data_IF_114614098299
#
_entry.id   IF_114614098299
#
_cell.length_a   1.000
_cell.length_b   1.000
_cell.length_c   1.000
_cell.angle_alpha   90.00
_cell.angle_beta   90.00
_cell.angle_gamma   90.00
#
_symmetry.space_group_name_H-M   'P 1'
#
loop_
_entity.id
_entity.type
_entity.pdbx_description
1 polymer ?
#
# COMPACT_ATOMS: atom_id res chain seq x y z
N UNK A 1 -23.20 -7.56 -17.81
CA UNK A 1 -23.07 -6.29 -18.35
C UNK A 1 -21.83 -5.87 -18.37
N UNK A 2 -21.74 -5.28 -19.60
CA UNK A 2 -20.20 -5.23 -19.86
C UNK A 2 -19.87 -3.70 -19.10
N UNK A 3 -18.99 -3.41 -17.88
CA UNK A 3 -18.49 -2.49 -17.65
C UNK A 3 -17.28 -2.13 -18.40
N UNK A 4 -17.57 -1.03 -19.11
CA UNK A 4 -16.77 -0.06 -20.57
C UNK A 4 -15.77 0.13 -19.37
N UNK A 5 -14.56 -0.34 -19.09
CA UNK A 5 -13.68 0.57 -18.23
C UNK A 5 -13.31 1.57 -19.01
N UNK A 6 -13.91 2.93 -18.36
CA UNK A 6 -12.86 4.31 -18.98
C UNK A 6 -11.68 4.60 -19.45
N UNK A 7 -10.76 4.78 -20.68
CA UNK A 7 -9.76 4.57 -20.73
C UNK A 7 -9.22 5.93 -20.22
N UNK A 8 -8.05 6.18 -20.31
CA UNK A 8 -7.14 7.71 -20.02
C UNK A 8 -7.42 8.11 -20.65
N UNK A 9 -7.22 8.25 -22.47
CA UNK A 9 -7.94 8.59 -23.37
C UNK A 9 -8.98 9.57 -23.27
N UNK A 10 -10.14 8.99 -22.69
CA UNK A 10 -11.17 9.46 -22.56
C UNK A 10 -11.42 10.51 -21.54
N UNK A 11 -10.83 9.98 -19.87
CA UNK A 11 -10.33 10.66 -19.10
C UNK A 11 -9.51 12.30 -19.32
N UNK A 12 -8.70 12.18 -19.86
CA UNK A 12 -7.82 13.20 -20.55
C UNK A 12 -8.78 14.10 -21.71
N UNK A 13 -9.39 13.90 -22.37
CA UNK A 13 -10.02 14.58 -22.95
C UNK A 13 -11.63 15.16 -22.72
N UNK A 14 -12.16 14.26 -21.44
CA UNK A 14 -13.07 15.09 -21.01
C UNK A 14 -13.35 16.56 -21.04
N UNK A 15 -14.68 17.29 -21.60
CA UNK A 15 -14.73 18.32 -21.05
C UNK A 15 -15.06 18.86 -19.62
N UNK A 16 -14.04 20.52 -19.48
CA UNK A 16 -13.85 21.05 -18.39
C UNK A 16 -13.08 20.23 -17.28
N UNK A 17 -12.25 19.44 -18.13
CA UNK A 17 -10.81 19.14 -17.02
C UNK A 17 -9.74 19.96 -17.10
N UNK A 18 -9.40 20.35 -15.80
CA UNK A 18 -8.07 21.28 -15.57
C UNK A 18 -6.57 20.81 -16.31
N UNK A 19 -5.61 21.79 -16.55
CA UNK A 19 -4.59 21.66 -17.35
C UNK A 19 -3.82 20.55 -16.32
N UNK A 20 -3.77 20.69 -14.80
CA UNK A 20 -3.44 19.89 -13.97
C UNK A 20 -3.56 18.61 -14.05
N UNK A 21 -5.15 18.20 -14.10
CA UNK A 21 -6.04 17.17 -13.67
C UNK A 21 -5.64 16.35 -15.01
N UNK A 22 -5.39 16.59 -16.38
CA UNK A 22 -4.94 16.18 -17.82
C UNK A 22 -3.46 15.43 -17.57
N UNK A 23 -2.71 16.40 -16.91
CA UNK A 23 -1.19 16.20 -16.51
C UNK A 23 -0.97 15.25 -15.41
N UNK A 24 -1.69 15.51 -14.53
CA UNK A 24 -1.86 14.43 -13.68
C UNK A 24 -2.29 12.84 -14.09
N UNK A 25 -3.30 12.59 -14.97
CA UNK A 25 -3.87 11.55 -15.77
C UNK A 25 -2.71 10.90 -16.48
N UNK A 26 -1.87 11.86 -17.10
CA UNK A 26 -0.72 11.39 -18.98
C UNK A 26 0.03 11.04 -17.57
N UNK A 27 0.47 11.27 -16.62
CA UNK A 27 1.68 10.73 -15.65
C UNK A 27 0.92 9.40 -15.57
N UNK A 28 0.04 9.60 -14.84
CA UNK A 28 -0.32 8.18 -14.19
C UNK A 28 -0.79 7.35 -15.18
N UNK A 29 -1.18 7.41 -16.71
CA UNK A 29 -1.29 6.71 -17.22
C UNK A 29 0.28 6.30 -18.08
N UNK A 30 1.53 7.32 -18.38
CA UNK A 30 2.72 6.56 -18.51
C UNK A 30 3.33 5.58 -17.63
N UNK A 31 3.11 6.13 -16.37
CA UNK A 31 3.35 4.71 -15.47
C UNK A 31 2.56 3.90 -15.21
N UNK A 32 1.45 3.84 -15.70
CA UNK A 32 1.02 1.92 -15.73
C UNK A 32 1.04 1.52 -17.23
N UNK A 33 1.26 2.32 -18.28
CA UNK A 33 1.81 1.88 -19.51
C UNK A 33 3.35 1.22 -19.52
N UNK A 34 4.22 1.94 -19.04
CA UNK A 34 5.85 1.27 -18.64
C UNK A 34 5.39 0.34 -17.88
N UNK A 35 5.21 0.04 -16.67
CA UNK A 35 5.08 -1.00 -15.65
C UNK A 35 4.25 -2.06 -16.83
N UNK A 36 3.19 -1.85 -17.30
CA UNK A 36 2.76 -3.12 -18.29
C UNK A 36 3.71 -3.46 -19.58
N UNK A 37 4.28 -2.34 -20.14
CA UNK A 37 5.46 -2.64 -21.24
C UNK A 37 6.39 -3.85 -20.82
N UNK A 38 6.99 -3.16 -19.61
CA UNK A 38 7.84 -3.89 -18.72
C UNK A 38 7.75 -5.25 -18.22
N UNK A 39 6.35 -5.46 -17.64
CA UNK A 39 6.27 -7.05 -17.61
C UNK A 39 5.73 -7.84 -19.17
N UNK A 40 4.99 -7.12 -20.13
CA UNK A 40 5.25 -7.77 -20.93
C UNK A 40 6.67 -8.39 -21.80
N UNK A 41 7.94 -7.58 -21.58
CA UNK A 41 9.25 -8.25 -21.63
C UNK A 41 9.77 -9.33 -21.11
N UNK A 42 9.11 -9.22 -19.73
CA UNK A 42 9.82 -9.98 -19.32
C UNK A 42 10.74 -9.40 -17.89
N UNK A 43 10.65 -8.05 -18.10
CA UNK A 43 11.60 -7.13 -16.98
C UNK A 43 10.76 -6.87 -15.74
N UNK A 44 10.60 -7.89 -15.00
CA UNK A 44 10.34 -7.76 -13.62
C UNK A 44 10.47 -7.25 -12.83
N UNK A 45 11.99 -7.21 -12.98
CA UNK A 45 12.82 -6.30 -11.51
C UNK A 45 12.32 -4.78 -11.69
N UNK A 46 12.49 -4.52 -12.63
CA UNK A 46 11.95 -2.70 -13.18
C UNK A 46 10.60 -2.66 -13.04
N UNK A 47 9.68 -3.51 -13.44
CA UNK A 47 8.48 -3.67 -13.22
C UNK A 47 7.82 -3.45 -12.11
N UNK A 48 8.36 -4.12 -10.97
CA UNK A 48 8.49 -3.58 -9.12
C UNK A 48 8.88 -2.26 -8.87
N UNK A 49 9.52 -2.32 -9.24
CA UNK A 49 10.02 -0.86 -8.79
C UNK A 49 9.10 0.31 -8.91
N UNK A 50 8.30 0.42 -10.45
CA UNK A 50 7.45 0.85 -10.68
C UNK A 50 6.43 0.97 -9.40
N UNK A 51 5.91 0.26 -8.85
CA UNK A 51 5.16 0.05 -7.81
C UNK A 51 5.49 0.46 -6.22
N UNK A 52 7.13 1.34 -6.09
CA UNK A 52 7.96 2.08 -4.74
C UNK A 52 7.28 3.88 -5.44
N UNK A 53 6.87 3.54 -6.49
CA UNK A 53 6.52 5.22 -6.80
C UNK A 53 5.53 5.64 -6.20
N UNK A 54 5.84 6.33 -5.00
CA UNK A 54 4.40 7.48 -4.03
C UNK A 54 3.81 8.18 -4.90
N UNK A 55 4.63 9.13 -5.88
CA UNK A 55 3.48 10.15 -6.63
C UNK A 55 4.51 10.28 -7.96
N UNK A 56 3.64 10.21 -9.42
CA UNK A 56 4.48 10.91 -10.43
C UNK A 56 3.35 11.96 -11.15
N UNK A 57 4.31 12.90 -11.72
CA UNK A 57 3.88 14.08 -12.46
C UNK A 57 4.67 14.61 -13.56
N UNK A 58 4.17 15.01 -14.10
CA UNK A 58 4.93 15.96 -15.29
C UNK A 58 5.43 17.31 -14.91
N UNK A 59 6.41 17.54 -15.05
CA UNK A 59 7.23 19.33 -14.76
C UNK A 59 7.27 19.63 -15.85
N UNK A 60 7.29 20.70 -16.27
CA UNK A 60 8.18 21.45 -17.06
C UNK A 60 9.85 21.49 -17.55
N UNK A 61 10.73 21.16 -18.41
CA UNK A 61 11.67 21.30 -17.91
C UNK A 61 12.16 22.85 -18.49
N UNK A 62 11.22 23.55 -19.37
CA UNK A 62 12.08 25.30 -20.10
C UNK A 62 12.43 24.86 -21.19
N UNK A 63 12.61 23.86 -21.52
CA UNK A 63 12.81 23.75 -23.44
C UNK A 63 12.42 22.74 -23.93
N UNK A 64 10.77 22.96 -23.90
CA UNK A 64 9.79 22.44 -24.84
C UNK A 64 9.91 21.37 -24.42
N UNK A 65 9.72 20.76 -23.37
CA UNK A 65 9.09 19.10 -23.51
C UNK A 65 8.79 19.11 -21.99
N UNK A 66 8.14 17.99 -21.70
CA UNK A 66 7.33 17.97 -19.89
C UNK A 66 8.46 16.35 -19.36
N UNK A 67 8.90 16.78 -18.22
CA UNK A 67 9.75 15.30 -17.90
C UNK A 67 8.57 14.69 -16.80
N UNK A 68 8.87 13.57 -17.05
CA UNK A 68 8.16 12.24 -15.72
C UNK A 68 9.14 12.36 -14.77
N UNK A 69 8.49 12.86 -13.78
CA UNK A 69 9.03 12.74 -12.23
C UNK A 69 8.31 11.52 -11.46
N UNK A 70 9.29 11.00 -10.92
CA UNK A 70 8.62 9.78 -10.31
C UNK A 70 9.26 10.12 -8.69
N UNK A 71 8.60 10.34 -8.14
CA UNK A 71 8.79 10.56 -6.60
C UNK A 71 8.25 9.54 -5.45
N UNK A 72 9.83 9.07 -5.21
CA UNK A 72 9.82 7.74 -4.10
C UNK A 72 10.25 8.14 -2.85
N UNK A 73 10.09 7.15 -1.80
CA UNK A 73 10.09 7.17 -0.66
C UNK A 73 12.05 7.24 -0.50
N UNK A 74 12.58 8.11 0.22
CA UNK A 74 14.19 7.81 0.44
C UNK A 74 14.74 6.64 0.81
N UNK A 75 14.10 5.40 1.36
CA UNK A 75 14.35 4.54 1.48
C UNK A 75 14.76 3.60 0.59
N UNK A 76 14.17 4.02 -0.58
CA UNK A 76 13.71 2.96 -1.85
C UNK A 76 14.33 3.88 -3.01
N UNK A 77 14.93 4.84 -2.74
CA UNK A 77 16.05 5.67 -3.70
C UNK A 77 17.22 5.07 -4.25
N UNK A 78 17.59 4.21 -3.43
CA UNK A 78 18.39 3.41 -3.53
C UNK A 78 18.81 2.04 -4.87
N UNK A 79 17.00 1.79 -4.60
CA UNK A 79 16.80 0.65 -6.04
C UNK A 79 16.96 1.13 -7.05
N UNK A 80 16.48 2.80 -7.36
CA UNK A 80 16.54 3.10 -8.62
C UNK A 80 18.00 3.44 -9.28
N UNK A 81 19.07 2.05 -9.37
CA UNK A 81 20.37 2.74 -10.08
C UNK A 81 19.97 3.64 -11.06
N UNK A 82 21.59 4.07 -11.71
CA UNK A 82 20.94 4.49 -12.91
C UNK A 82 20.77 3.58 -14.45
N UNK A 83 20.81 2.39 -14.20
CA UNK A 83 21.17 1.54 -15.04
C UNK A 83 19.28 1.52 -15.08
N UNK A 84 18.48 1.26 -13.90
CA UNK A 84 17.31 1.05 -13.97
C UNK A 84 16.61 2.49 -14.41
N UNK A 85 17.31 3.67 -14.01
CA UNK A 85 16.79 5.04 -14.80
C UNK A 85 16.20 4.75 -15.79
N UNK A 86 18.08 4.53 -16.43
CA UNK A 86 18.15 4.81 -18.07
C UNK A 86 17.31 3.82 -18.77
N UNK A 87 16.66 2.47 -18.45
CA UNK A 87 16.12 1.73 -18.57
C UNK A 87 14.58 2.25 -18.59
N UNK A 88 14.22 2.81 -17.36
CA UNK A 88 12.80 3.34 -17.59
C UNK A 88 13.05 4.61 -18.21
N UNK A 89 13.66 5.80 -18.63
CA UNK A 89 13.76 6.90 -19.85
C UNK A 89 13.64 6.03 -21.38
N UNK A 90 14.32 5.00 -21.46
CA UNK A 90 14.17 4.35 -22.99
C UNK A 90 12.57 3.83 -23.13
N UNK A 91 12.01 3.11 -22.03
CA UNK A 91 11.09 2.41 -22.29
C UNK A 91 9.47 3.82 -22.19
N UNK A 92 9.81 4.47 -21.09
CA UNK A 92 8.94 6.11 -21.34
C UNK A 92 8.95 6.81 -22.20
N UNK A 93 10.09 7.45 -23.13
CA UNK A 93 9.77 7.65 -24.56
C UNK A 93 9.46 7.08 -25.58
N UNK A 94 9.49 5.51 -25.44
CA UNK A 94 8.59 4.64 -26.80
C UNK A 94 7.23 4.74 -26.33
N UNK A 95 6.59 4.73 -25.08
CA UNK A 95 4.76 4.62 -24.92
C UNK A 95 5.12 6.32 -24.74
N UNK A 96 5.49 7.18 -24.64
CA UNK A 96 4.70 9.02 -24.71
C UNK A 96 5.29 8.78 -25.89
N UNK A 97 5.44 8.55 -27.14
CA UNK A 97 5.45 8.48 -28.63
C UNK A 97 4.39 7.79 -28.92
N UNK A 98 4.11 6.79 -28.82
CA UNK A 98 3.12 6.01 -28.91
C UNK A 98 1.77 6.63 -28.40
N UNK A 99 1.47 7.88 -27.70
CA UNK A 99 0.32 7.88 -26.71
C UNK A 99 0.16 9.34 -27.54
N UNK A 100 1.57 10.53 -27.24
CA UNK A 100 1.60 11.52 -28.30
C UNK A 100 1.36 12.61 -26.95
N UNK A 101 2.39 11.87 -26.36
CA UNK A 101 2.24 12.99 -24.60
C UNK A 101 3.47 13.49 -24.50
N UNK A 102 4.44 13.84 -25.13
CA UNK A 102 5.46 14.76 -25.58
C UNK A 102 6.57 14.76 -24.29
N UNK A 103 6.66 13.43 -23.65
CA UNK A 103 7.42 13.05 -22.51
C UNK A 103 8.52 12.54 -23.07
N UNK A 104 9.73 12.75 -22.40
CA UNK A 104 11.28 12.28 -23.46
C UNK A 104 12.39 11.81 -22.25
N UNK A 105 11.95 12.28 -20.80
CA UNK A 105 12.83 12.10 -19.45
C UNK A 105 12.19 11.48 -18.66
N UNK A 106 12.99 11.04 -17.60
CA UNK A 106 12.41 10.73 -16.63
C UNK A 106 13.12 10.63 -15.26
N UNK A 107 12.82 11.44 -14.46
CA UNK A 107 13.59 11.93 -12.94
C UNK A 107 13.18 10.91 -11.85
N UNK A 108 13.97 10.36 -11.13
CA UNK A 108 14.13 9.84 -9.97
C UNK A 108 14.17 10.79 -9.05
N UNK A 109 13.28 11.19 -7.84
CA UNK A 109 13.55 12.06 -6.62
C UNK A 109 13.13 11.63 -5.70
N UNK A 110 13.58 11.89 -4.26
CA UNK A 110 13.03 11.61 -3.11
C UNK A 110 11.56 12.73 -2.71
N UNK A 111 10.59 11.78 -2.35
CA UNK A 111 9.61 13.20 -2.07
C UNK A 111 10.05 13.43 -0.59
N UNK A 112 10.25 15.03 -0.78
CA UNK A 112 11.04 15.85 0.41
C UNK A 112 9.51 15.97 1.35
N UNK A 113 9.77 15.65 2.61
CA UNK A 113 8.63 15.49 3.68
C UNK A 113 8.52 16.74 3.79
N UNK A 114 7.29 17.36 4.46
CA UNK A 114 6.86 18.65 4.88
C UNK A 114 7.33 18.64 6.45
N UNK A 115 7.71 19.60 6.86
CA UNK A 115 8.64 19.94 7.90
C UNK A 115 7.37 20.83 8.61
N UNK A 116 7.00 20.75 10.17
CA UNK A 116 6.60 21.74 10.76
C UNK A 116 7.79 22.30 11.35
N UNK A 117 6.95 23.70 12.27
CA UNK A 117 7.61 24.44 12.94
C UNK A 117 8.83 23.53 14.44
N UNK A 118 8.57 22.75 14.54
CA UNK A 118 9.52 21.69 15.49
C UNK A 118 9.91 20.63 14.83
N UNK A 119 10.33 20.94 13.81
CA UNK A 119 11.14 20.07 12.56
C UNK A 119 12.75 19.52 13.35
N UNK A 120 13.83 20.32 14.31
CA UNK A 120 14.44 20.51 15.05
C UNK A 120 14.43 19.28 16.37
N UNK A 121 13.27 19.45 17.12
CA UNK A 121 13.40 18.24 17.79
C UNK A 121 12.73 17.15 17.03
N UNK A 122 11.87 16.79 16.01
CA UNK A 122 11.46 15.88 15.13
C UNK A 122 13.05 15.01 14.36
N UNK A 123 14.03 15.92 13.96
CA UNK A 123 15.42 15.36 13.66
C UNK A 123 16.52 15.21 14.86
N UNK A 124 16.03 15.76 16.06
CA UNK A 124 16.94 15.36 16.97
C UNK A 124 16.27 14.25 17.71
N UNK A 125 15.42 13.45 17.72
CA UNK A 125 14.69 12.49 18.32
C UNK A 125 14.78 11.74 16.66
N UNK A 126 14.81 11.71 15.58
CA UNK A 126 14.95 10.90 14.75
C UNK A 126 16.67 10.33 14.66
N UNK A 127 17.64 11.67 15.14
CA UNK A 127 19.36 11.51 15.04
C UNK A 127 19.59 10.46 16.51
N UNK A 128 18.47 10.13 17.35
CA UNK A 128 18.63 9.66 18.85
C UNK A 128 18.08 8.34 18.13
N UNK A 129 17.90 7.71 17.33
CA UNK A 129 17.47 6.50 16.83
C UNK A 129 15.87 6.01 16.95
N UNK A 130 15.29 7.59 17.52
CA UNK A 130 13.54 7.17 17.50
C UNK A 130 13.16 7.77 15.93
N UNK A 131 13.23 6.43 15.30
CA UNK A 131 12.45 6.70 13.95
C UNK A 131 11.01 6.73 13.91
N UNK A 132 10.69 7.55 12.88
CA UNK A 132 9.55 8.44 13.06
C UNK A 132 8.35 6.72 12.71
N UNK A 133 7.13 6.85 13.06
CA UNK A 133 6.11 5.73 12.91
C UNK A 133 5.56 5.46 11.47
N UNK A 134 5.26 4.24 10.51
CA UNK A 134 4.32 4.72 9.51
C UNK A 134 3.51 5.22 9.42
N UNK A 135 2.69 5.55 11.32
CA UNK A 135 1.31 5.96 11.60
C UNK A 135 1.46 7.55 11.34
N UNK A 136 2.58 7.78 11.64
CA UNK A 136 3.06 9.52 11.20
C UNK A 136 3.90 9.97 10.07
N UNK A 137 4.52 8.58 9.52
CA UNK A 137 4.24 9.11 8.30
C UNK A 137 3.63 9.37 6.97
N UNK A 138 2.73 8.35 7.17
CA UNK A 138 0.97 8.11 6.57
C UNK A 138 -0.04 9.74 6.87
N UNK A 139 -0.02 10.61 7.07
CA UNK A 139 -0.04 11.32 7.59
C UNK A 139 -0.23 12.95 6.64
N UNK A 140 0.97 12.26 5.66
CA UNK A 140 1.53 13.78 4.56
C UNK A 140 1.10 12.86 3.11
N UNK A 141 0.82 12.99 2.55
CA UNK A 141 1.14 13.20 0.77
C UNK A 141 0.58 11.83 0.10
N UNK A 142 -0.41 11.81 0.15
CA UNK A 142 -0.89 11.13 -1.12
C UNK A 142 -2.48 10.67 -1.07
N UNK A 143 -3.61 11.06 -1.90
CA UNK A 143 -5.27 10.80 -1.64
C UNK A 143 -4.36 9.20 -1.63
N UNK A 144 -5.05 8.78 -0.11
CA UNK A 144 -4.78 7.19 -0.04
C UNK A 144 -6.07 6.46 -0.31
N UNK A 145 -5.63 5.74 -1.14
CA UNK A 145 -6.76 4.92 -2.16
C UNK A 145 -7.31 3.98 -1.73
N UNK A 146 -7.46 3.45 -0.58
CA UNK A 146 -7.84 2.49 0.21
C UNK A 146 -7.88 3.35 1.40
N UNK A 147 -9.25 4.39 1.91
CA UNK A 147 -9.51 4.51 3.09
C UNK A 147 -11.25 4.43 3.40
N UNK A 148 -11.32 3.89 4.83
CA UNK A 148 -12.89 3.51 4.89
C UNK A 148 -12.80 3.97 6.20
N UNK A 149 -13.99 4.73 7.04
CA UNK A 149 -13.81 4.88 8.37
C UNK A 149 -13.15 6.23 8.95
N UNK A 150 -12.51 6.62 8.19
CA UNK A 150 -11.06 7.14 8.60
C UNK A 150 -9.98 6.70 8.71
N UNK A 151 -10.00 5.32 8.62
CA UNK A 151 -8.86 4.16 8.28
C UNK A 151 -8.42 4.15 7.39
N UNK A 152 -6.79 4.03 7.25
CA UNK A 152 -6.61 3.83 5.59
C UNK A 152 -5.54 2.44 6.16
N UNK A 153 -5.56 1.52 4.57
CA UNK A 153 -5.26 0.36 4.47
C UNK A 153 -4.60 0.39 3.55
N UNK A 154 -3.10 -0.59 3.25
CA UNK A 154 -2.07 -0.60 2.19
C UNK A 154 -2.19 -0.98 1.30
N UNK A 155 -3.27 -1.50 1.23
CA UNK A 155 -3.75 -3.03 -0.22
C UNK A 155 -5.37 -3.05 -0.12
N UNK A 156 -5.73 -3.33 -1.34
CA UNK A 156 -6.98 -3.12 -1.60
C UNK A 156 -7.70 -4.93 -0.88
N UNK A 157 -6.93 -5.99 -0.70
CA UNK A 157 -7.18 -7.20 0.17
C UNK A 157 -7.42 -7.06 1.82
N UNK A 158 -6.56 -5.82 2.59
CA UNK A 158 -6.77 -5.19 3.75
C UNK A 158 -7.88 -4.71 3.77
N UNK A 159 -8.51 -3.91 3.11
CA UNK A 159 -9.87 -2.81 2.91
C UNK A 159 -10.91 -4.03 2.46
N UNK A 160 -10.74 -5.08 1.96
CA UNK A 160 -11.56 -6.15 2.25
C UNK A 160 -12.25 -6.60 3.28
N UNK A 161 -10.74 -7.28 4.10
CA UNK A 161 -11.21 -8.29 5.32
C UNK A 161 -11.70 -6.98 6.44
N UNK A 162 -11.18 -5.98 6.21
CA UNK A 162 -11.62 -5.16 7.29
C UNK A 162 -13.66 -4.66 6.90
N UNK A 163 -13.54 -4.64 5.73
CA UNK A 163 -14.92 -4.20 5.12
C UNK A 163 -16.16 -5.53 5.75
N UNK A 164 -15.84 -6.75 5.49
CA UNK A 164 -15.92 -8.26 5.60
C UNK A 164 -15.85 -8.27 7.46
N UNK A 165 -15.13 -7.71 8.14
CA UNK A 165 -15.27 -7.80 9.77
C UNK A 165 -16.18 -6.61 10.50
N UNK A 166 -16.15 -5.66 9.29
CA UNK A 166 -17.46 -4.67 9.84
C UNK A 166 -18.52 -5.31 9.30
N UNK A 167 -18.94 -5.72 8.48
CA UNK A 167 -20.32 -6.74 7.99
C UNK A 167 -20.41 -7.53 9.25
N UNK A 168 -19.36 -8.57 9.58
CA UNK A 168 -20.01 -9.02 10.94
C UNK A 168 -20.05 -8.64 12.16
N UNK A 169 -19.45 -7.20 12.23
CA UNK A 169 -20.04 -6.89 13.43
C UNK A 169 -21.08 -6.15 13.65
N UNK A 170 -21.74 -5.90 12.52
CA UNK A 170 -23.02 -4.91 12.25
C UNK A 170 -23.99 -5.14 12.02
N UNK A 171 -23.98 -6.81 11.04
CA UNK A 171 -25.07 -7.57 10.85
C UNK A 171 -25.16 -9.16 11.01
N UNK A 172 -24.13 -9.60 11.64
CA UNK A 172 -24.01 -10.79 12.04
C UNK A 172 -24.05 -11.39 13.21
N UNK A 173 -23.27 -10.62 14.14
CA UNK A 173 -22.85 -10.41 15.38
C UNK A 173 -24.32 -10.20 16.21
N UNK A 174 -25.15 -10.95 17.34
CA UNK A 174 -25.67 -10.16 18.45
C UNK A 174 -25.80 -8.95 18.70
N UNK A 175 -26.23 -8.29 18.86
CA UNK A 175 -26.73 -6.71 19.55
C UNK A 175 -25.67 -6.47 20.65
N UNK A 176 -25.61 -7.52 21.36
CA UNK A 176 -25.33 -7.16 22.82
C UNK A 176 -23.24 -7.60 22.73
N UNK A 177 -22.94 -8.05 21.53
CA UNK A 177 -21.45 -8.10 20.97
C UNK A 177 -20.93 -7.56 20.09
N UNK A 178 -19.90 -7.20 20.47
CA UNK A 178 -18.50 -6.38 18.94
C UNK A 178 -17.75 -6.55 19.27
N UNK A 179 -16.84 -6.85 17.82
CA UNK A 179 -15.46 -6.79 17.82
C UNK A 179 -14.74 -5.34 17.73
N UNK A 180 -13.68 -5.27 18.21
CA UNK A 180 -12.64 -3.79 17.87
C UNK A 180 -11.52 -4.34 16.69
N UNK A 181 -12.01 -3.30 16.00
CA UNK A 181 -10.71 -3.75 14.22
C UNK A 181 -9.94 -2.61 14.46
N UNK A 182 -8.43 -3.24 14.42
CA UNK A 182 -7.41 -2.16 14.29
C UNK A 182 -6.36 -2.49 13.32
N UNK A 183 -6.58 -1.73 12.40
CA UNK A 183 -5.72 -1.99 11.23
C UNK A 183 -4.68 -1.56 11.43
N UNK A 184 -3.18 -2.27 10.61
CA UNK A 184 -1.97 -2.01 10.63
C UNK A 184 -1.36 -1.19 12.38
N UNK A 185 -1.62 -1.93 13.13
CA UNK A 185 -1.84 -1.70 14.27
C UNK A 185 -0.03 -1.43 14.81
N UNK A 186 0.96 -0.66 14.83
CA UNK A 186 2.37 -0.97 14.99
C UNK A 186 2.49 -1.42 16.85
N UNK A 187 3.00 -2.34 16.95
CA UNK A 187 3.41 -3.79 17.91
C UNK A 187 4.70 -3.48 18.43
N UNK A 188 4.96 -3.55 19.42
CA UNK A 188 6.43 -3.63 20.52
C UNK A 188 6.33 -5.00 21.01
N UNK A 189 6.93 -5.89 20.53
CA UNK A 189 7.65 -6.85 21.69
C UNK A 189 8.86 -6.51 22.12
N UNK A 190 9.48 -7.86 23.02
CA UNK A 190 10.70 -7.58 23.59
C UNK A 190 11.71 -7.55 22.35
N UNK A 191 12.81 -6.80 22.11
CA UNK A 191 13.73 -6.70 21.03
C UNK A 191 13.43 -6.76 19.75
N UNK A 192 11.89 -5.79 19.54
CA UNK A 192 11.41 -6.19 17.80
C UNK A 192 9.85 -4.99 17.76
N UNK A 193 10.17 -3.84 16.93
CA UNK A 193 8.91 -3.47 16.45
C UNK A 193 8.03 -4.38 15.06
N UNK A 194 7.01 -4.51 15.10
CA UNK A 194 6.10 -5.38 14.32
C UNK A 194 4.85 -4.48 13.85
N UNK A 195 4.22 -4.82 12.94
CA UNK A 195 3.45 -4.13 12.15
C UNK A 195 2.15 -5.47 11.73
N UNK A 196 1.21 -5.90 12.47
CA UNK A 196 0.14 -6.48 11.84
C UNK A 196 -0.51 -6.43 11.21
N UNK A 197 -1.49 -6.82 10.35
CA UNK A 197 -2.06 -6.24 8.94
C UNK A 197 -3.35 -5.85 9.93
N UNK A 198 -4.20 -6.77 10.46
CA UNK A 198 -5.25 -6.42 11.62
C UNK A 198 -4.81 -6.37 12.91
N UNK A 199 -4.81 -5.94 14.01
CA UNK A 199 -5.67 -7.04 15.69
C UNK A 199 -7.00 -6.90 15.53
N UNK A 200 -7.89 -8.31 15.99
CA UNK A 200 -9.47 -7.48 16.29
C UNK A 200 -9.10 -8.20 17.64
N UNK A 201 -10.12 -7.54 18.93
CA UNK A 201 -10.49 -7.50 19.55
C UNK A 201 -11.50 -8.63 20.18
N UNK A 202 -11.92 -9.55 21.10
CA UNK A 202 -13.36 -9.73 20.92
C UNK A 202 -13.27 -10.57 22.37
N UNK A 203 -14.25 -10.68 22.61
CA UNK A 203 -15.00 -11.51 24.45
C UNK A 203 -13.48 -11.19 25.11
N UNK A 204 -13.05 -9.83 25.68
CA UNK A 204 -11.67 -9.66 26.12
C UNK A 204 -10.36 -10.65 25.59
N UNK A 205 -10.40 -11.10 24.40
CA UNK A 205 -9.16 -12.03 23.98
C UNK A 205 -8.94 -10.82 22.36
N UNK A 206 -7.26 -11.11 22.67
CA UNK A 206 -6.88 -10.33 21.01
C UNK A 206 -6.06 -11.34 20.51
N UNK A 207 -6.73 -11.39 19.01
CA UNK A 207 -6.07 -11.82 17.64
C UNK A 207 -5.45 -11.19 16.98
N UNK A 208 -4.47 -11.45 16.09
CA UNK A 208 -4.03 -11.05 15.07
C UNK A 208 -4.26 -11.90 13.60
N UNK A 209 -4.82 -11.31 12.37
CA UNK A 209 -4.94 -11.29 11.53
C UNK A 209 -3.91 -11.12 10.28
N UNK A 210 -2.98 -12.09 9.22
CA UNK A 210 -2.51 -11.72 8.86
C UNK A 210 -2.75 -11.90 7.18
N UNK A 211 -2.53 -10.98 6.39
CA UNK A 211 -3.31 -10.70 4.43
C UNK A 211 -2.04 -11.92 3.95
N UNK A 212 -2.27 -12.89 3.49
CA UNK A 212 -1.23 -13.25 2.92
C UNK A 212 -1.04 -12.83 1.60
N UNK A 213 0.11 -12.18 1.29
CA UNK A 213 0.62 -12.02 -0.33
C UNK A 213 1.10 -13.37 -0.84
N UNK A 214 1.03 -12.92 -2.37
CA UNK A 214 1.25 -14.19 -3.46
C UNK A 214 2.80 -14.88 -2.78
N UNK A 215 3.84 -14.81 -2.28
CA UNK A 215 5.09 -14.88 -2.13
C UNK A 215 5.87 -14.79 -0.73
N UNK A 216 4.73 -15.85 0.29
CA UNK A 216 5.83 -16.00 1.33
C UNK A 216 6.00 -17.30 1.47
N UNK A 217 6.92 -17.38 0.88
CA UNK A 217 7.69 -18.88 1.22
C UNK A 217 8.94 -18.63 1.72
N UNK A 218 9.26 -17.75 3.00
CA UNK A 218 10.88 -17.44 3.38
C UNK A 218 10.31 -17.85 4.67
N UNK A 219 10.96 -18.85 5.55
CA UNK A 219 11.51 -18.77 6.94
C UNK A 219 10.50 -18.95 7.43
N UNK A 220 9.94 -20.01 7.55
CA UNK A 220 8.99 -20.64 8.87
C UNK A 220 9.61 -20.52 10.50
N UNK A 221 10.81 -20.63 10.45
CA UNK A 221 11.63 -20.57 12.05
C UNK A 221 11.38 -18.78 12.17
N UNK A 222 11.49 -18.19 11.66
CA UNK A 222 11.13 -16.68 12.47
C UNK A 222 9.85 -16.49 12.61
N UNK A 223 8.82 -16.97 11.16
CA UNK A 223 7.44 -17.10 11.66
C UNK A 223 6.96 -17.59 13.25
N UNK A 224 7.89 -18.96 13.53
CA UNK A 224 7.13 -19.82 14.81
C UNK A 224 8.14 -18.56 15.97
N UNK A 225 9.25 -17.75 15.89
CA UNK A 225 9.49 -17.01 16.71
C UNK A 225 8.98 -16.48 17.44
N UNK A 226 8.42 -16.01 16.47
CA UNK A 226 7.32 -14.29 16.15
C UNK A 226 5.82 -14.79 16.94
N UNK A 227 5.41 -15.77 16.43
CA UNK A 227 4.17 -16.06 17.14
C UNK A 227 4.42 -16.24 18.34
N UNK A 228 5.43 -17.24 19.08
CA UNK A 228 5.82 -17.28 20.61
C UNK A 228 6.01 -15.95 21.12
N UNK A 229 6.20 -15.05 20.56
CA UNK A 229 6.53 -13.59 21.25
C UNK A 229 5.35 -12.61 21.76
N UNK A 230 4.05 -13.06 20.58
CA UNK A 230 2.53 -12.50 20.74
C UNK A 230 2.20 -13.31 21.80
N UNK A 231 2.16 -14.88 21.72
CA UNK A 231 1.23 -15.44 22.99
C UNK A 231 2.09 -15.04 24.26
N UNK A 232 3.14 -14.82 24.27
CA UNK A 232 3.97 -14.64 25.45
C UNK A 232 3.28 -12.72 25.65
N UNK A 233 3.22 -12.09 25.03
CA UNK A 233 2.42 -10.79 25.11
C UNK A 233 0.74 -10.59 24.99
N UNK A 234 0.14 -12.23 25.05
CA UNK A 234 -1.10 -12.28 25.55
C UNK A 234 -2.01 -12.05 24.23
N UNK A 235 -1.78 -12.48 23.12
CA UNK A 235 -2.07 -12.48 21.93
C UNK A 235 -2.65 -13.82 21.84
N UNK A 236 -4.16 -14.11 21.93
CA UNK A 236 -4.42 -15.53 21.97
C UNK A 236 -4.62 -16.26 20.53
N UNK A 237 -4.42 -15.66 19.61
CA UNK A 237 -4.92 -16.50 18.17
C UNK A 237 -4.01 -15.71 17.16
N UNK A 238 -3.10 -16.15 16.08
CA UNK A 238 -2.92 -15.81 15.21
C UNK A 238 -3.54 -16.43 14.06
N UNK A 239 -3.99 -15.87 12.61
CA UNK A 239 -4.27 -16.98 11.51
C UNK A 239 -4.07 -15.89 10.42
N UNK A 240 -3.93 -16.17 9.08
CA UNK A 240 -3.83 -15.99 8.00
C UNK A 240 -4.93 -16.34 7.16
N UNK A 241 -4.97 -15.07 6.42
CA UNK A 241 -6.00 -15.16 5.01
C UNK A 241 -5.95 -15.65 3.75
N UNK A 242 -5.94 -16.50 3.59
CA UNK A 242 -5.29 -16.45 2.23
C UNK A 242 -5.55 -15.88 1.17
N UNK A 243 -4.56 -15.40 -0.05
CA UNK A 243 -5.69 -14.67 -1.34
C UNK A 243 -6.40 -14.96 -2.26
N UNK A 244 -6.88 -16.64 -2.15
CA UNK A 244 -7.64 -17.28 -2.70
C UNK A 244 -9.24 -16.40 -2.09
N UNK A 245 -9.60 -16.69 -0.69
CA UNK A 245 -10.49 -16.02 0.22
C UNK A 245 -11.01 -14.71 -0.37
N UNK A 246 -9.79 -14.03 -0.73
CA UNK A 246 -10.05 -12.28 -1.13
C UNK A 246 -11.01 -12.33 -2.10
N UNK A 247 -10.80 -13.05 -3.26
CA UNK A 247 -11.68 -13.38 -4.06
C UNK A 247 -12.89 -13.86 -4.20
N UNK A 248 -13.44 -14.37 -3.00
CA UNK A 248 -14.86 -14.55 -2.55
C UNK A 248 -15.52 -13.95 -1.11
N UNK A 249 -16.12 -13.68 -1.42
CA UNK A 249 -16.64 -12.83 0.08
C UNK A 249 -17.55 -13.90 0.66
N UNK A 250 -17.87 -14.90 0.55
CA UNK A 250 -18.75 -15.87 1.12
C UNK A 250 -17.42 -16.78 1.70
N UNK A 251 -16.48 -16.88 0.85
CA UNK A 251 -15.03 -17.98 1.76
C UNK A 251 -14.72 -17.11 2.38
N UNK A 252 -13.99 -15.46 2.34
CA UNK A 252 -13.45 -14.46 3.40
C UNK A 252 -14.70 -14.58 4.96
N UNK A 253 -16.00 -14.69 4.68
CA UNK A 253 -16.45 -14.33 5.99
C UNK A 253 -16.48 -15.96 6.32
N UNK A 254 -16.95 -17.11 5.91
CA UNK A 254 -16.52 -18.11 6.72
C UNK A 254 -14.75 -18.44 7.35
N UNK A 255 -14.02 -17.92 6.56
CA UNK A 255 -12.73 -17.48 6.86
C UNK A 255 -12.48 -16.91 8.50
N UNK A 256 -12.81 -15.55 8.29
CA UNK A 256 -13.29 -14.68 9.70
C UNK A 256 -14.53 -14.93 10.38
N UNK A 257 -15.08 -15.55 10.36
CA UNK A 257 -15.89 -16.56 11.18
C UNK A 257 -14.86 -17.41 12.27
N UNK A 258 -14.45 -18.38 11.51
CA UNK A 258 -14.30 -19.12 11.51
C UNK A 258 -12.51 -18.37 13.09
N UNK A 259 -11.93 -17.77 12.33
CA UNK A 259 -10.64 -16.59 13.48
C UNK A 259 -11.89 -16.20 14.44
N UNK A 260 -13.13 -16.07 14.46
CA UNK A 260 -13.64 -15.31 15.52
C UNK A 260 -13.81 -16.47 16.16
N UNK A 261 -14.31 -17.46 16.21
CA UNK A 261 -14.80 -18.52 17.01
C UNK A 261 -12.97 -18.97 17.58
N UNK A 262 -12.04 -19.43 16.67
CA UNK A 262 -11.18 -20.13 17.76
C UNK A 262 -10.61 -19.52 18.95
N UNK A 263 -10.57 -17.79 18.28
CA UNK A 263 -10.11 -16.80 19.30
C UNK A 263 -11.01 -16.66 20.66
N UNK A 264 -11.95 -17.11 20.39
CA UNK A 264 -13.02 -17.66 21.90
C UNK A 264 -12.40 -18.66 22.80
N UNK A 265 -12.44 -20.09 21.62
CA UNK A 265 -11.97 -21.54 22.17
C UNK A 265 -10.49 -21.81 22.66
N UNK A 266 -9.37 -21.00 22.43
CA UNK A 266 -8.59 -21.10 22.83
C UNK A 266 -8.39 -20.35 24.43
N UNK A 267 -8.12 -21.85 25.16
CA UNK A 267 -8.03 -22.16 26.47
C UNK A 267 -6.25 -22.28 26.80
#
# INVERSE_FOLDING_TARGET
>A
MNGGSTSYKELINQPGISQEEQDRLKADSLLGNIGALLVGRGDLDAARLILLVEESRLEWDGNNENDLILEVHPSDRAAFTSDVVDKLKEVCTEVSNRLDYGVNWVVVREVIPEVGPNWRDLLREAAEGKRPTNQARRLRTAEKRWVEDHLSFTNAGELRVYQALKHIQEKILPREETIGIFPLSNGRVSGRTWEPDVIVTYKGRVGVLEIDGPHHNARKALDTTREHLLRDAGVAFVDRVPVEALEDPQELLSVLRRFLRRLTDTR
#
